data_IF_729727482524
#
_entry.id   IF_729727482524
#
_cell.length_a   1.000
_cell.length_b   1.000
_cell.length_c   1.000
_cell.angle_alpha   90.00
_cell.angle_beta   90.00
_cell.angle_gamma   90.00
#
_symmetry.space_group_name_H-M   'P 1'
#
loop_
_entity.id
_entity.type
_entity.pdbx_description
1 polymer ?
#
# COMPACT_ATOMS: atom_id res chain seq x y z
N UNK A 1 -19.64 6.87 -9.80
CA UNK A 1 -18.10 6.85 -9.76
C UNK A 1 -17.29 6.44 -9.40
N UNK A 2 -17.73 5.91 -8.06
CA UNK A 2 -17.36 5.57 -6.82
C UNK A 2 -16.98 3.77 -7.71
N UNK A 3 -17.79 3.09 -8.06
CA UNK A 3 -17.84 1.53 -8.24
C UNK A 3 -16.89 1.24 -9.31
N UNK A 4 -16.23 1.68 -10.24
CA UNK A 4 -15.10 1.16 -11.15
C UNK A 4 -13.99 1.58 -10.61
N UNK A 5 -13.79 2.60 -10.17
CA UNK A 5 -12.37 2.94 -9.56
C UNK A 5 -12.19 1.76 -8.22
N UNK A 6 -13.03 1.36 -7.80
CA UNK A 6 -12.57 0.20 -6.88
C UNK A 6 -12.34 -1.48 -7.61
N UNK A 7 -12.57 -1.29 -8.86
CA UNK A 7 -11.91 -2.88 -9.48
C UNK A 7 -10.68 -2.18 -10.47
N UNK A 8 -10.26 -1.37 -10.71
CA UNK A 8 -9.10 -0.77 -11.66
C UNK A 8 -7.93 -0.40 -10.05
N UNK A 9 -8.11 -0.54 -9.13
CA UNK A 9 -7.29 0.33 -8.07
C UNK A 9 -6.58 -0.62 -7.13
N UNK A 10 -6.44 -2.12 -7.82
CA UNK A 10 -5.57 -2.83 -7.63
C UNK A 10 -3.84 -3.13 -7.80
N UNK A 11 -3.84 -2.72 -9.34
CA UNK A 11 -2.57 -2.58 -9.74
C UNK A 11 -2.20 -1.30 -10.65
N UNK A 12 -2.97 -0.38 -11.01
CA UNK A 12 -3.08 0.41 -11.22
C UNK A 12 -3.19 2.07 -10.29
N UNK A 13 -2.22 2.06 -9.68
CA UNK A 13 -1.58 3.49 -8.70
C UNK A 13 -1.16 4.21 -9.73
N UNK A 14 -2.20 5.15 -10.66
CA UNK A 14 -2.04 5.85 -11.55
C UNK A 14 -1.08 7.12 -10.80
N UNK A 15 0.05 7.21 -10.78
CA UNK A 15 0.72 8.26 -10.57
C UNK A 15 0.24 9.52 -10.42
N UNK A 16 -0.28 10.34 -9.70
CA UNK A 16 -1.25 11.70 -9.98
C UNK A 16 -0.06 12.53 -10.26
N UNK A 17 1.15 12.41 -11.14
CA UNK A 17 2.33 13.32 -11.02
C UNK A 17 2.88 12.92 -12.19
N UNK A 18 2.37 12.80 -13.66
CA UNK A 18 2.79 12.93 -15.20
C UNK A 18 3.37 14.56 -14.87
N UNK A 19 4.36 14.84 -14.69
CA UNK A 19 4.26 16.54 -15.25
C UNK A 19 4.70 16.48 -16.58
N UNK A 20 3.61 17.32 -17.78
CA UNK A 20 4.21 17.28 -18.88
C UNK A 20 5.46 18.09 -19.07
N UNK A 21 6.25 18.71 -18.39
CA UNK A 21 7.26 19.64 -18.68
C UNK A 21 9.01 18.77 -18.10
N UNK A 22 8.57 17.60 -18.56
CA UNK A 22 10.13 16.75 -18.39
C UNK A 22 10.39 16.74 -19.38
N UNK A 23 11.60 17.57 -20.41
CA UNK A 23 12.16 17.35 -20.92
C UNK A 23 12.94 15.93 -20.80
N UNK A 24 12.20 15.28 -21.94
CA UNK A 24 13.07 14.01 -22.44
C UNK A 24 14.55 13.61 -22.84
N UNK A 25 15.53 12.61 -22.06
CA UNK A 25 16.92 12.44 -21.95
C UNK A 25 16.90 12.19 -23.75
N UNK A 26 18.09 12.63 -24.21
CA UNK A 26 18.07 12.77 -25.88
C UNK A 26 18.79 11.68 -26.29
N UNK A 27 17.84 10.48 -26.16
CA UNK A 27 18.94 8.60 -26.46
C UNK A 27 19.33 9.42 -27.87
N UNK A 28 20.15 8.58 -28.10
CA UNK A 28 20.91 8.65 -29.78
C UNK A 28 20.10 7.79 -30.77
N UNK A 29 19.93 8.43 -32.15
CA UNK A 29 18.92 7.61 -32.68
C UNK A 29 19.05 5.82 -33.06
N UNK A 30 18.07 5.15 -32.18
CA UNK A 30 18.08 3.84 -32.77
C UNK A 30 17.50 3.73 -34.46
N UNK A 31 18.39 3.07 -35.51
CA UNK A 31 18.03 2.79 -36.47
C UNK A 31 16.77 1.92 -36.81
N UNK A 32 15.29 3.01 -36.85
CA UNK A 32 14.16 2.34 -36.91
C UNK A 32 13.63 1.48 -38.08
N UNK A 33 13.69 0.12 -37.84
CA UNK A 33 12.65 -0.78 -38.33
C UNK A 33 11.82 -0.22 -38.92
N UNK A 34 11.44 0.13 -40.43
CA UNK A 34 9.99 0.52 -40.59
C UNK A 34 8.70 -0.71 -40.37
N UNK A 35 8.23 -0.20 -38.93
CA UNK A 35 7.01 -1.14 -38.71
C UNK A 35 6.01 -0.57 -39.60
N UNK A 36 5.63 -1.74 -40.28
CA UNK A 36 4.16 -1.79 -40.61
C UNK A 36 3.11 -1.93 -39.69
N UNK A 37 2.85 -0.35 -39.40
CA UNK A 37 1.36 -0.51 -38.12
C UNK A 37 0.36 0.38 -38.83
N UNK A 38 -0.24 -0.17 -39.28
CA UNK A 38 -1.79 0.68 -39.60
C UNK A 38 -2.66 0.88 -38.65
N UNK A 39 -2.19 0.49 -37.49
CA UNK A 39 -3.24 1.18 -36.40
C UNK A 39 -3.49 1.96 -35.96
N UNK A 40 -4.33 2.01 -34.42
CA UNK A 40 -4.21 2.95 -34.12
C UNK A 40 -2.97 3.89 -33.72
N UNK A 41 -3.30 4.71 -33.40
CA UNK A 41 -2.10 5.89 -32.42
C UNK A 41 -2.43 5.31 -30.82
N UNK A 42 -1.52 5.41 -30.03
CA UNK A 42 -1.62 5.33 -28.85
C UNK A 42 -2.82 6.50 -27.93
N UNK A 43 -2.68 7.62 -28.52
CA UNK A 43 -3.73 8.62 -28.15
C UNK A 43 -5.24 8.16 -28.56
N UNK A 44 -5.17 7.73 -29.70
CA UNK A 44 -6.70 6.88 -30.19
C UNK A 44 -6.99 5.77 -29.63
N UNK A 45 -6.27 5.01 -29.43
CA UNK A 45 -6.46 3.81 -28.06
C UNK A 45 -7.08 4.40 -26.76
N UNK A 46 -6.38 5.46 -25.91
CA UNK A 46 -6.61 5.66 -24.80
C UNK A 46 -8.30 6.35 -25.06
N UNK A 47 -8.25 7.43 -26.21
CA UNK A 47 -10.22 7.30 -26.01
C UNK A 47 -11.20 6.29 -26.59
N UNK A 48 -10.39 5.27 -27.01
CA UNK A 48 -11.28 3.86 -26.90
C UNK A 48 -11.67 3.64 -25.77
N UNK A 49 -10.72 3.41 -25.17
CA UNK A 49 -10.63 3.14 -23.59
C UNK A 49 -11.74 3.94 -22.34
N UNK A 50 -11.10 4.95 -23.08
CA UNK A 50 -12.10 6.19 -21.92
C UNK A 50 -13.74 5.60 -22.61
N UNK A 51 -13.60 6.15 -23.71
CA UNK A 51 -15.36 5.36 -24.28
C UNK A 51 -15.84 3.87 -23.28
N UNK A 52 -15.19 2.61 -23.67
CA UNK A 52 -15.67 1.70 -22.81
C UNK A 52 -15.19 1.74 -21.60
N UNK A 53 -14.94 2.54 -20.57
CA UNK A 53 -14.92 2.46 -19.34
C UNK A 53 -16.01 3.85 -19.09
N UNK A 54 -16.64 4.59 -19.65
CA UNK A 54 -17.81 5.17 -19.78
C UNK A 54 -19.19 4.25 -19.80
N UNK A 55 -18.87 3.72 -21.29
CA UNK A 55 -20.17 2.75 -21.12
C UNK A 55 -20.03 1.28 -19.94
N UNK A 56 -19.36 0.73 -19.23
CA UNK A 56 -19.40 0.40 -18.23
C UNK A 56 -19.82 1.18 -17.22
N UNK A 57 -19.55 2.11 -16.65
CA UNK A 57 -19.72 3.14 -15.70
C UNK A 57 -21.27 3.57 -15.62
N UNK A 58 -22.06 3.42 -17.20
CA UNK A 58 -23.39 3.61 -17.20
C UNK A 58 -23.83 2.02 -16.90
N UNK A 59 -23.74 0.97 -17.15
CA UNK A 59 -23.98 -0.41 -17.12
C UNK A 59 -24.22 -0.54 -15.36
N UNK A 60 -23.06 -0.10 -15.13
CA UNK A 60 -23.36 -0.86 -13.66
C UNK A 60 -23.56 0.49 -12.87
N UNK A 61 -24.00 1.52 -12.99
CA UNK A 61 -24.92 2.83 -12.22
C UNK A 61 -25.99 2.80 -11.23
N UNK A 62 -26.49 1.48 -11.35
CA UNK A 62 -27.65 1.72 -10.07
C UNK A 62 -27.17 0.69 -9.48
N UNK A 63 -25.84 -0.02 -8.98
CA UNK A 63 -25.15 -0.75 -8.00
C UNK A 63 -24.34 -0.22 -7.39
N UNK A 64 -24.82 0.52 -5.64
CA UNK A 64 -24.09 1.70 -5.26
C UNK A 64 -23.52 0.92 -3.93
N UNK A 65 -23.95 -0.74 -3.60
CA UNK A 65 -23.14 -1.12 -2.62
C UNK A 65 -23.72 -2.58 -2.72
N UNK A 66 -22.46 -3.09 -4.04
CA UNK A 66 -22.76 -4.47 -4.85
C UNK A 66 -22.27 -5.60 -3.29
N UNK A 67 -22.93 -6.73 -3.08
CA UNK A 67 -22.85 -7.88 -2.48
C UNK A 67 -20.94 -8.40 -3.54
N UNK A 68 -20.86 -9.69 -2.52
CA UNK A 68 -19.66 -10.27 -2.84
C UNK A 68 -20.29 -11.19 -4.61
N UNK A 69 -21.42 -11.60 -4.58
CA UNK A 69 -21.85 -12.37 -5.93
C UNK A 69 -21.60 -11.20 -6.64
N UNK A 70 -22.62 -10.05 -6.76
CA UNK A 70 -22.59 -9.05 -7.45
C UNK A 70 -21.40 -8.77 -8.19
N UNK A 71 -20.27 -8.52 -7.34
CA UNK A 71 -19.39 -8.05 -7.53
C UNK A 71 -18.21 -9.18 -8.79
N UNK A 72 -18.80 -10.25 -8.39
CA UNK A 72 -17.94 -11.28 -8.92
C UNK A 72 -18.80 -11.41 -10.47
N UNK A 73 -20.24 -11.13 -10.34
CA UNK A 73 -21.04 -11.23 -11.67
C UNK A 73 -20.06 -9.83 -12.47
N UNK A 74 -20.20 -8.63 -12.04
CA UNK A 74 -19.67 -7.50 -12.38
C UNK A 74 -18.06 -7.85 -12.79
N UNK A 75 -17.31 -8.55 -12.66
CA UNK A 75 -16.28 -8.74 -13.40
C UNK A 75 -16.07 -9.86 -14.25
N UNK A 76 -17.02 -10.70 -14.16
CA UNK A 76 -17.09 -11.78 -15.15
C UNK A 76 -17.84 -10.74 -16.79
N UNK A 77 -18.75 -9.81 -15.86
CA UNK A 77 -19.42 -9.16 -17.39
C UNK A 77 -18.42 -8.15 -18.14
N UNK A 78 -17.34 -7.12 -16.86
CA UNK A 78 -16.25 -6.46 -17.43
C UNK A 78 -15.18 -7.00 -18.21
N UNK A 79 -15.02 -8.56 -18.03
CA UNK A 79 -14.15 -9.53 -18.45
C UNK A 79 -14.65 -10.06 -20.39
N UNK A 80 -15.01 -10.11 -19.89
CA UNK A 80 -16.89 -10.70 -21.26
C UNK A 80 -16.76 -8.95 -22.41
N UNK A 81 -16.77 -7.87 -22.14
CA UNK A 81 -16.32 -6.59 -22.75
C UNK A 81 -15.32 -6.38 -23.04
N UNK A 82 -14.27 -6.72 -22.53
CA UNK A 82 -12.84 -6.43 -22.70
C UNK A 82 -12.46 -7.22 -23.76
N UNK A 83 -13.06 -9.00 -23.42
CA UNK A 83 -12.94 -10.08 -24.80
C UNK A 83 -13.73 -9.41 -26.42
N UNK A 84 -14.56 -8.61 -25.75
CA UNK A 84 -15.66 -8.03 -27.15
C UNK A 84 -14.28 -6.73 -27.64
N UNK A 85 -14.20 -5.92 -26.35
CA UNK A 85 -13.74 -4.52 -27.15
C UNK A 85 -12.78 -4.97 -28.25
N UNK A 86 -11.37 -5.68 -27.77
CA UNK A 86 -10.58 -5.99 -29.25
C UNK A 86 -10.97 -6.28 -30.68
N UNK A 87 -11.91 -7.13 -30.52
CA UNK A 87 -12.61 -8.09 -31.65
C UNK A 87 -13.36 -6.95 -32.34
N UNK A 88 -13.77 -5.75 -31.68
CA UNK A 88 -14.71 -4.45 -32.11
C UNK A 88 -13.84 -3.63 -32.84
N UNK A 89 -12.70 -3.40 -31.91
CA UNK A 89 -11.55 -2.01 -33.18
C UNK A 89 -10.40 -2.96 -33.52
N UNK A 90 -10.76 -4.35 -33.95
CA UNK A 90 -10.10 -5.05 -35.10
C UNK A 90 -8.47 -4.76 -34.75
N UNK A 91 -8.35 -4.68 -33.36
CA UNK A 91 -7.08 -4.96 -32.42
C UNK A 91 -6.00 -6.19 -31.92
N UNK A 92 -5.27 -6.70 -32.82
CA UNK A 92 -4.22 -7.77 -33.08
C UNK A 92 -2.97 -7.36 -32.15
N UNK A 93 -2.85 -8.05 -31.18
CA UNK A 93 -1.80 -7.55 -29.74
C UNK A 93 -0.39 -7.69 -30.84
N UNK A 94 -0.28 -8.84 -31.55
CA UNK A 94 0.94 -9.60 -32.01
C UNK A 94 1.11 -8.46 -33.15
N UNK A 95 0.58 -7.88 -33.69
CA UNK A 95 0.66 -6.51 -34.57
C UNK A 95 1.13 -5.62 -34.01
N UNK A 96 0.85 -4.80 -32.51
CA UNK A 96 0.74 -3.73 -31.75
C UNK A 96 2.61 -3.33 -31.52
N UNK A 97 2.91 -2.12 -31.62
CA UNK A 97 3.85 -1.77 -31.28
C UNK A 97 3.88 -1.57 -29.80
N UNK A 98 5.02 -1.35 -28.52
CA UNK A 98 5.33 -1.26 -27.30
C UNK A 98 4.25 -0.38 -26.59
N UNK A 99 4.55 0.80 -27.50
CA UNK A 99 3.79 2.20 -27.16
C UNK A 99 1.82 1.63 -27.22
N UNK A 100 1.79 1.22 -28.02
CA UNK A 100 0.47 0.72 -28.63
C UNK A 100 -0.39 -0.21 -27.22
N UNK A 101 0.47 -1.22 -27.03
CA UNK A 101 0.26 -2.29 -25.96
C UNK A 101 0.09 -1.90 -24.46
N UNK A 102 1.57 -1.17 -24.16
CA UNK A 102 1.52 0.16 -23.11
C UNK A 102 0.01 0.77 -22.86
N UNK A 103 -0.43 1.19 -24.16
CA UNK A 103 -1.80 2.89 -24.27
C UNK A 103 -3.09 1.22 -23.18
N UNK A 104 -2.96 0.13 -24.41
CA UNK A 104 -4.18 -0.73 -23.99
C UNK A 104 -3.75 -1.70 -23.07
N UNK A 105 -3.52 -1.38 -21.91
CA UNK A 105 -2.75 -2.10 -20.40
C UNK A 105 -3.99 -2.51 -19.35
N UNK A 106 -4.68 -1.68 -19.38
CA UNK A 106 -5.76 -1.21 -18.55
C UNK A 106 -6.96 -2.44 -18.90
N UNK A 107 -7.15 -2.70 -20.33
CA UNK A 107 -8.11 -3.56 -21.01
C UNK A 107 -7.90 -4.96 -21.14
N UNK A 108 -6.48 -4.84 -21.60
CA UNK A 108 -5.38 -6.09 -21.44
C UNK A 108 -5.74 -6.91 -19.75
N UNK A 109 -5.40 -6.15 -19.48
CA UNK A 109 -5.80 -6.91 -17.55
C UNK A 109 -6.95 -7.36 -17.45
N UNK A 110 -8.30 -6.75 -17.89
CA UNK A 110 -9.55 -6.95 -17.81
C UNK A 110 -10.14 -8.65 -18.69
N UNK A 111 -9.52 -8.24 -20.04
CA UNK A 111 -9.30 -9.63 -20.77
C UNK A 111 -8.75 -11.06 -20.73
N UNK A 112 -9.30 -12.01 -20.10
CA UNK A 112 -9.01 -13.43 -20.22
C UNK A 112 -7.74 -13.36 -21.24
N UNK A 113 -8.57 -13.60 -22.28
CA UNK A 113 -8.10 -13.83 -23.59
C UNK A 113 -6.77 -12.93 -24.14
N UNK A 114 -6.91 -11.54 -23.86
CA UNK A 114 -5.82 -10.69 -24.24
C UNK A 114 -4.27 -10.81 -23.50
N UNK A 115 -5.26 -11.24 -21.88
CA UNK A 115 -3.78 -11.76 -20.80
C UNK A 115 -3.16 -13.09 -21.79
N UNK A 116 -4.17 -14.15 -21.97
CA UNK A 116 -3.34 -15.12 -22.41
C UNK A 116 -2.49 -14.91 -23.54
N UNK A 117 -2.81 -14.40 -24.60
CA UNK A 117 -2.07 -14.19 -25.61
C UNK A 117 -0.67 -12.77 -25.31
N UNK A 118 -0.81 -12.01 -24.20
CA UNK A 118 0.00 -11.09 -23.88
C UNK A 118 1.61 -12.26 -22.89
N UNK A 119 0.86 -12.92 -22.06
CA UNK A 119 1.94 -14.15 -21.49
C UNK A 119 2.70 -14.83 -22.38
N UNK A 120 1.57 -15.53 -23.53
CA UNK A 120 2.50 -16.23 -25.38
C UNK A 120 3.58 -15.03 -25.60
N UNK A 121 3.36 -13.80 -26.02
CA UNK A 121 4.13 -12.65 -26.33
C UNK A 121 5.20 -12.77 -25.64
N UNK A 122 5.28 -12.41 -24.48
CA UNK A 122 6.42 -12.24 -23.41
C UNK A 122 7.12 -13.22 -23.05
N UNK A 123 6.90 -14.66 -23.09
CA UNK A 123 7.13 -15.73 -22.54
C UNK A 123 8.85 -16.13 -23.09
N UNK A 124 8.87 -15.50 -24.11
CA UNK A 124 10.21 -16.21 -24.84
C UNK A 124 11.54 -14.75 -23.86
N UNK A 125 10.88 -13.45 -23.94
CA UNK A 125 11.59 -12.33 -23.36
C UNK A 125 12.07 -12.59 -22.23
N UNK A 126 11.08 -13.09 -21.26
CA UNK A 126 11.63 -13.87 -20.08
C UNK A 126 12.87 -14.56 -19.52
N UNK A 127 13.52 -14.70 -20.65
CA UNK A 127 14.12 -15.45 -20.41
C UNK A 127 15.95 -14.41 -20.74
N UNK A 128 15.37 -13.82 -21.18
CA UNK A 128 17.15 -12.76 -21.35
C UNK A 128 17.12 -12.18 -19.97
N UNK A 129 18.57 -12.64 -20.03
CA UNK A 129 19.39 -11.40 -18.65
C UNK A 129 19.53 -10.39 -18.50
N UNK A 130 18.17 -9.62 -18.98
CA UNK A 130 18.27 -7.92 -19.45
C UNK A 130 16.92 -7.15 -18.86
N UNK A 131 17.24 -5.94 -18.19
CA UNK A 131 16.25 -5.40 -17.62
C UNK A 131 15.06 -5.46 -18.82
N UNK A 132 14.87 -5.84 -19.83
CA UNK A 132 13.75 -5.78 -20.58
C UNK A 132 13.30 -7.48 -20.59
N UNK A 133 14.15 -8.56 -20.29
CA UNK A 133 13.89 -9.87 -19.74
C UNK A 133 13.05 -9.99 -18.28
N UNK A 134 13.80 -8.93 -17.28
CA UNK A 134 13.27 -8.41 -15.98
C UNK A 134 11.91 -8.14 -15.94
N UNK A 135 11.52 -7.16 -17.08
CA UNK A 135 10.00 -6.54 -16.93
C UNK A 135 9.19 -7.28 -17.87
N UNK A 136 9.45 -8.20 -18.91
CA UNK A 136 9.02 -9.01 -18.75
C UNK A 136 8.37 -10.10 -18.26
N UNK A 137 9.24 -10.91 -17.78
CA UNK A 137 8.90 -11.48 -16.58
C UNK A 137 7.73 -10.86 -15.36
N UNK A 138 8.00 -9.35 -14.36
CA UNK A 138 7.33 -9.07 -13.92
C UNK A 138 5.70 -8.95 -14.14
N UNK A 139 5.97 -8.48 -15.43
CA UNK A 139 4.78 -8.65 -16.06
C UNK A 139 3.87 -10.02 -16.45
N UNK A 140 4.45 -11.22 -17.22
CA UNK A 140 4.07 -12.16 -17.04
C UNK A 140 3.24 -12.45 -15.61
N UNK A 141 4.06 -12.11 -14.65
CA UNK A 141 3.61 -12.39 -13.10
C UNK A 141 2.59 -11.70 -12.67
N UNK A 142 2.37 -9.95 -12.96
CA UNK A 142 0.90 -9.58 -13.28
C UNK A 142 -0.17 -9.79 -13.68
N UNK A 143 0.34 -10.21 -15.00
CA UNK A 143 -1.26 -10.97 -15.90
C UNK A 143 -1.25 -12.28 -15.43
N UNK A 144 -0.61 -13.21 -14.71
CA UNK A 144 -1.02 -14.12 -14.40
C UNK A 144 -1.67 -14.06 -12.95
N UNK A 145 -1.50 -13.65 -12.69
CA UNK A 145 -2.20 -13.39 -10.77
C UNK A 145 -3.36 -12.76 -10.88
N UNK A 146 -3.66 -11.97 -11.90
CA UNK A 146 -5.74 -11.64 -12.39
C UNK A 146 -5.88 -13.16 -12.13
N UNK A 147 -5.51 -14.21 -12.98
CA UNK A 147 -6.35 -15.39 -13.06
C UNK A 147 -6.61 -15.99 -11.83
N UNK A 148 -6.27 -15.54 -10.25
CA UNK A 148 -6.32 -16.11 -9.23
C UNK A 148 -6.27 -15.24 -8.38
N UNK A 149 -7.96 -15.02 -7.88
CA UNK A 149 -8.22 -13.49 -6.91
C UNK A 149 -7.44 -14.07 -5.90
N UNK A 150 -6.72 -14.69 -5.14
CA UNK A 150 -6.15 -15.31 -4.29
C UNK A 150 -5.40 -14.58 -3.78
N UNK A 151 -5.38 -13.67 -3.06
CA UNK A 151 -4.22 -12.66 -2.48
C UNK A 151 -3.53 -13.52 -1.14
N UNK A 152 -3.53 -14.34 -1.44
CA UNK A 152 -2.67 -15.35 -0.45
C UNK A 152 -1.11 -15.65 -0.36
N UNK A 153 -0.23 -16.54 0.33
CA UNK A 153 0.65 -16.28 0.24
C UNK A 153 1.63 -16.66 -1.45
N UNK A 154 0.93 -16.65 -2.14
CA UNK A 154 1.85 -16.86 -3.70
C UNK A 154 2.45 -15.46 -4.04
N UNK A 155 2.18 -14.48 -3.66
CA UNK A 155 2.25 -13.20 -4.41
C UNK A 155 3.75 -13.23 -3.51
N UNK A 156 4.41 -13.46 -2.53
CA UNK A 156 5.40 -13.54 -2.20
C UNK A 156 6.97 -14.79 -2.76
N UNK A 157 6.11 -15.87 -3.22
CA UNK A 157 6.62 -16.60 -4.32
C UNK A 157 7.29 -15.62 -5.83
N UNK A 158 5.71 -15.23 -6.34
CA UNK A 158 6.50 -14.63 -7.51
C UNK A 158 7.69 -13.48 -7.12
N UNK A 159 7.66 -12.77 -5.75
CA UNK A 159 8.40 -11.65 -6.60
C UNK A 159 9.82 -12.17 -5.92
N UNK A 160 10.17 -13.22 -5.26
CA UNK A 160 11.25 -14.30 -4.70
C UNK A 160 11.76 -14.98 -6.70
N UNK A 161 10.69 -15.31 -7.30
CA UNK A 161 11.45 -15.61 -8.28
C UNK A 161 11.54 -14.41 -9.56
N UNK A 162 10.98 -13.42 -9.38
CA UNK A 162 11.55 -11.78 -9.62
C UNK A 162 12.69 -11.33 -9.42
N UNK A 163 12.88 -11.70 -8.10
CA UNK A 163 13.95 -11.25 -7.54
C UNK A 163 15.67 -12.23 -7.79
N UNK A 164 15.29 -13.35 -8.33
CA UNK A 164 16.24 -14.25 -8.77
C UNK A 164 16.73 -13.97 -10.36
N UNK A 165 15.77 -13.13 -11.05
CA UNK A 165 15.93 -12.87 -12.24
C UNK A 165 17.39 -12.01 -12.21
N UNK A 166 18.18 -12.77 -13.54
CA UNK A 166 19.40 -11.92 -13.69
C UNK A 166 19.34 -10.49 -13.84
N UNK A 167 18.56 -10.13 -14.78
CA UNK A 167 18.24 -8.68 -14.94
C UNK A 167 17.43 -7.50 -14.13
N UNK A 168 17.11 -8.33 -13.05
CA UNK A 168 16.79 -7.24 -11.50
C UNK A 168 17.11 -6.29 -11.36
N UNK A 169 18.41 -6.37 -10.86
CA UNK A 169 18.89 -5.14 -10.83
C UNK A 169 18.98 -4.12 -11.90
N UNK A 170 19.84 -4.43 -13.31
CA UNK A 170 19.35 -3.55 -14.16
C UNK A 170 17.88 -2.93 -14.99
N UNK A 171 16.72 -3.85 -14.52
CA UNK A 171 15.34 -3.36 -14.90
C UNK A 171 14.89 -2.62 -13.38
N UNK A 172 15.38 -2.62 -12.33
CA UNK A 172 14.69 -2.30 -10.89
C UNK A 172 13.89 -1.23 -10.97
N UNK A 173 14.87 -0.18 -11.82
CA UNK A 173 13.86 1.25 -11.87
C UNK A 173 12.99 1.33 -12.32
N UNK A 174 12.18 1.40 -12.25
CA UNK A 174 10.53 1.19 -12.39
C UNK A 174 9.37 0.64 -11.66
N UNK A 175 7.79 0.26 -11.93
CA UNK A 175 6.80 -0.11 -11.18
C UNK A 175 7.05 -1.51 -11.01
N UNK A 176 8.00 -2.15 -11.81
CA UNK A 176 8.01 -3.68 -11.65
C UNK A 176 8.65 -3.82 -10.43
N UNK A 177 10.39 -2.91 -10.50
CA UNK A 177 10.95 -3.07 -9.47
C UNK A 177 10.22 -2.80 -7.93
N UNK A 178 9.33 -1.95 -7.96
CA UNK A 178 8.56 -1.52 -6.82
C UNK A 178 7.75 -2.13 -6.39
N UNK A 179 6.84 -2.69 -7.10
CA UNK A 179 6.04 -3.85 -7.05
C UNK A 179 6.86 -4.97 -6.10
N UNK A 180 7.96 -5.29 -7.33
CA UNK A 180 8.47 -6.45 -6.30
C UNK A 180 9.39 -6.52 -5.01
N UNK A 181 9.11 -5.43 -4.72
CA UNK A 181 9.59 -4.99 -3.24
C UNK A 181 8.31 -5.31 -2.23
N UNK A 182 6.67 -4.60 -2.65
CA UNK A 182 6.02 -4.77 -2.33
C UNK A 182 5.21 -5.89 -1.92
N UNK A 183 5.84 -6.66 -2.67
CA UNK A 183 5.39 -8.39 -2.64
C UNK A 183 6.28 -8.84 -1.46
N UNK A 184 7.31 -8.60 -1.36
CA UNK A 184 8.39 -8.93 -0.35
C UNK A 184 8.12 -8.56 1.10
N UNK A 185 7.53 -7.16 1.30
CA UNK A 185 7.22 -6.76 2.50
C UNK A 185 6.87 -7.69 3.84
N UNK A 186 6.13 -8.93 3.49
CA UNK A 186 6.42 -9.80 4.72
C UNK A 186 7.20 -10.98 4.25
N UNK A 187 7.97 -11.14 3.74
CA UNK A 187 8.80 -12.22 3.13
C UNK A 187 9.94 -12.33 4.66
N UNK A 188 10.47 -13.68 5.20
CA UNK A 188 10.78 -14.20 6.04
C UNK A 188 12.14 -13.79 6.05
N UNK A 189 13.27 -14.11 7.43
CA UNK A 189 14.55 -13.93 6.52
C UNK A 189 15.14 -15.22 5.63
N UNK A 190 14.11 -16.69 6.00
CA UNK A 190 14.55 -18.00 5.40
C UNK A 190 14.08 -17.67 3.93
N UNK A 191 13.31 -17.10 3.36
CA UNK A 191 12.62 -16.40 2.34
C UNK A 191 13.68 -16.13 1.70
N UNK A 192 14.14 -15.06 1.99
CA UNK A 192 15.20 -13.61 1.16
C UNK A 192 17.03 -14.36 1.83
N UNK A 193 16.91 -15.28 2.22
CA UNK A 193 18.48 -15.92 2.77
C UNK A 193 19.06 -16.31 1.15
N UNK A 194 18.37 -16.97 0.00
CA UNK A 194 19.01 -17.05 -1.29
C UNK A 194 19.50 -15.71 -1.66
N UNK A 195 18.46 -14.78 -1.66
CA UNK A 195 18.63 -13.29 -2.35
C UNK A 195 19.69 -12.36 -1.67
N UNK A 196 20.29 -12.76 -0.42
CA UNK A 196 21.03 -11.25 0.36
C UNK A 196 21.68 -10.88 -0.86
N UNK A 197 23.21 -11.49 -1.50
CA UNK A 197 23.78 -10.95 -2.41
C UNK A 197 22.81 -9.89 -3.14
N UNK A 198 21.73 -10.31 -4.05
CA UNK A 198 21.12 -9.61 -4.68
C UNK A 198 20.44 -8.35 -4.29
N UNK A 199 19.90 -8.63 -2.84
CA UNK A 199 19.52 -7.34 -2.24
C UNK A 199 20.55 -6.31 -1.87
N UNK A 200 22.03 -7.07 -1.32
CA UNK A 200 23.10 -6.39 -1.04
C UNK A 200 23.55 -5.61 -2.37
N UNK A 201 23.84 -5.82 -3.60
CA UNK A 201 23.93 -5.01 -4.68
C UNK A 201 23.08 -4.10 -5.22
N UNK A 202 21.55 -4.26 -4.70
CA UNK A 202 20.95 -3.22 -5.32
C UNK A 202 21.13 -1.90 -4.47
N UNK A 203 21.35 -1.69 -3.61
CA UNK A 203 21.81 -0.33 -2.67
C UNK A 203 22.89 0.65 -3.59
N UNK A 204 23.88 0.10 -4.30
CA UNK A 204 24.33 0.67 -5.75
C UNK A 204 23.42 1.69 -6.11
N UNK A 205 22.33 1.24 -6.14
CA UNK A 205 21.18 2.21 -7.38
C UNK A 205 20.81 3.37 -6.76
N UNK A 206 20.91 3.82 -5.41
CA UNK A 206 20.13 4.71 -4.51
C UNK A 206 21.37 5.56 -4.39
N UNK A 207 22.36 6.24 -5.08
CA UNK A 207 23.66 6.89 -5.30
C UNK A 207 22.64 8.32 -5.39
N UNK A 208 23.78 9.30 -5.48
CA UNK A 208 23.24 10.70 -5.54
C UNK A 208 23.10 10.64 -7.00
N UNK A 209 23.20 10.14 -8.12
CA UNK A 209 22.38 10.60 -9.54
C UNK A 209 21.10 9.80 -9.32
N UNK A 210 20.64 9.03 -8.83
CA UNK A 210 19.94 8.30 -8.70
C UNK A 210 18.66 8.97 -8.86
N UNK A 211 17.38 8.46 -9.78
CA UNK A 211 16.43 9.82 -10.30
C UNK A 211 15.43 9.77 -8.50
N UNK A 212 14.55 10.22 -8.90
CA UNK A 212 13.58 10.71 -8.17
C UNK A 212 13.07 9.35 -8.03
N UNK A 213 12.39 9.03 -9.32
CA UNK A 213 11.29 7.73 -9.14
C UNK A 213 12.13 6.44 -8.11
N UNK A 214 13.54 6.20 -8.85
CA UNK A 214 14.32 4.99 -8.15
C UNK A 214 13.97 5.87 -6.32
N UNK A 215 14.71 6.50 -6.36
CA UNK A 215 14.82 7.12 -4.48
C UNK A 215 13.38 6.81 -3.89
N UNK A 216 12.01 6.72 -4.35
CA UNK A 216 10.77 6.76 -3.90
C UNK A 216 10.86 4.95 -3.48
N UNK A 217 11.77 4.47 -4.55
CA UNK A 217 11.66 2.94 -3.45
C UNK A 217 12.49 2.66 -2.39
N UNK A 218 13.54 3.27 -1.82
CA UNK A 218 14.15 3.51 -0.68
C UNK A 218 13.24 2.85 0.54
N UNK A 219 12.20 3.33 1.10
CA UNK A 219 11.66 2.49 2.20
C UNK A 219 11.05 1.55 1.72
N UNK A 220 10.85 0.64 0.80
CA UNK A 220 10.38 -0.35 0.50
C UNK A 220 11.61 -1.50 0.02
N UNK A 221 12.55 -0.95 -0.27
CA UNK A 221 14.38 -1.43 -0.25
C UNK A 221 14.86 -1.81 1.24
N UNK A 222 14.64 -0.75 1.85
CA UNK A 222 15.04 -0.56 3.33
C UNK A 222 14.29 -1.60 4.20
N UNK A 223 13.38 -1.58 4.23
CA UNK A 223 12.03 -2.92 4.51
C UNK A 223 12.43 -4.31 4.23
N UNK A 224 12.81 -4.50 2.90
CA UNK A 224 13.13 -5.66 3.10
C UNK A 224 14.72 -5.95 3.03
N UNK A 225 15.95 -5.09 2.80
CA UNK A 225 17.34 -4.94 3.33
C UNK A 225 17.22 -5.34 4.94
N UNK A 226 16.68 -4.68 5.71
CA UNK A 226 16.23 -4.63 7.18
C UNK A 226 16.43 -6.04 8.00
N UNK A 227 15.35 -7.15 7.05
CA UNK A 227 14.86 -8.42 7.34
C UNK A 227 15.66 -9.58 6.67
N UNK A 228 16.55 -9.10 5.27
CA UNK A 228 17.39 -9.91 4.66
C UNK A 228 19.16 -9.62 4.78
N UNK A 229 19.33 -8.78 5.58
CA UNK A 229 20.93 -8.27 6.06
C UNK A 229 21.28 -8.23 7.40
N UNK A 230 22.56 -8.60 7.45
CA UNK A 230 22.78 -8.59 9.02
C UNK A 230 23.15 -6.76 9.11
N UNK A 231 22.66 -7.06 10.83
CA UNK A 231 22.87 -5.48 10.80
C UNK A 231 23.69 -4.48 10.80
N UNK A 232 24.98 -4.62 10.61
CA UNK A 232 25.90 -3.69 10.07
C UNK A 232 25.95 -3.38 8.91
N UNK A 233 25.67 -4.34 7.69
CA UNK A 233 25.67 -4.49 6.52
C UNK A 233 24.21 -3.10 6.36
N UNK A 234 22.93 -3.84 6.90
CA UNK A 234 21.98 -3.01 6.68
C UNK A 234 22.24 -1.03 6.86
N UNK A 235 23.12 -1.33 8.27
CA UNK A 235 23.22 0.23 8.98
C UNK A 235 23.95 1.11 7.97
N UNK A 236 25.22 0.38 7.63
CA UNK A 236 26.32 0.78 6.61
C UNK A 236 25.31 1.70 5.03
N UNK A 237 24.68 0.71 4.24
CA UNK A 237 23.73 0.92 3.82
C UNK A 237 22.70 2.04 3.62
N UNK A 238 22.21 1.93 4.65
CA UNK A 238 21.18 2.73 4.95
C UNK A 238 22.06 4.50 5.33
N UNK A 239 23.25 4.23 5.91
CA UNK A 239 23.77 4.99 6.02
C UNK A 239 23.88 6.33 4.67
N UNK A 240 24.72 5.51 3.82
CA UNK A 240 25.21 5.96 1.87
C UNK A 240 23.69 6.27 1.48
N UNK A 241 22.77 5.68 2.20
CA UNK A 241 21.04 6.04 1.46
C UNK A 241 20.98 7.40 1.78
N UNK A 242 20.73 7.88 3.12
CA UNK A 242 20.75 9.07 3.70
C UNK A 242 21.80 10.06 3.26
N UNK A 243 22.81 9.99 3.00
CA UNK A 243 24.27 11.02 2.52
C UNK A 243 23.83 11.20 1.49
N UNK A 244 23.48 9.97 0.10
CA UNK A 244 22.55 10.60 -1.19
C UNK A 244 21.46 11.42 -1.48
N UNK A 245 20.07 10.88 -0.29
CA UNK A 245 19.06 12.19 -0.33
C UNK A 245 19.13 13.20 0.68
N UNK A 246 20.49 13.17 1.06
CA UNK A 246 20.79 14.83 1.69
C UNK A 246 21.37 15.46 1.03
N UNK A 247 22.66 14.73 0.04
CA UNK A 247 22.82 15.71 -1.05
C UNK A 247 22.11 16.23 -2.24
N UNK A 248 20.93 15.02 -2.49
CA UNK A 248 19.79 15.49 -3.38
C UNK A 248 19.29 16.55 -2.60
N UNK A 249 18.71 16.64 -1.37
CA UNK A 249 18.04 17.29 -0.61
C UNK A 249 18.71 19.26 -1.13
N UNK A 250 20.02 19.19 -0.57
CA UNK A 250 20.87 20.25 -0.60
C UNK A 250 20.60 21.18 -2.05
N UNK A 251 20.53 20.04 -2.87
CA UNK A 251 20.43 20.90 -4.14
C UNK A 251 19.02 21.03 -4.80
N UNK A 252 18.08 20.91 -4.39
CA UNK A 252 16.68 20.61 -4.43
C UNK A 252 15.87 22.22 -4.47
N UNK A 253 14.45 22.45 -4.73
CA UNK A 253 13.66 23.48 -5.00
C UNK A 253 12.24 23.04 -4.67
N UNK A 254 11.80 23.39 -4.23
CA UNK A 254 10.31 23.98 -4.69
C UNK A 254 9.44 22.42 -4.05
N UNK A 255 8.47 21.57 -5.42
CA UNK A 255 8.15 19.84 -4.65
C UNK A 255 9.03 19.78 -4.61
N UNK A 256 9.89 19.46 -5.33
CA UNK A 256 11.22 18.04 -4.83
C UNK A 256 11.48 18.01 -3.60
N UNK A 257 11.90 19.19 -2.90
CA UNK A 257 12.46 19.63 -1.79
C UNK A 257 11.66 19.03 -0.62
N UNK A 258 10.62 19.40 -1.22
CA UNK A 258 9.34 19.04 -0.01
C UNK A 258 8.95 17.47 -0.21
N UNK A 259 9.50 16.81 -1.09
CA UNK A 259 9.26 15.08 -0.92
C UNK A 259 10.60 14.89 -0.75
N UNK A 260 11.78 15.44 -1.00
CA UNK A 260 13.15 14.88 -0.02
C UNK A 260 12.76 15.08 0.93
N UNK A 261 12.07 15.79 1.60
CA UNK A 261 12.03 16.26 3.08
C UNK A 261 11.53 15.30 3.80
N UNK A 262 10.28 14.71 3.20
CA UNK A 262 9.52 13.59 3.74
C UNK A 262 9.84 12.31 3.45
N UNK A 263 10.94 11.72 2.41
CA UNK A 263 11.47 10.82 2.41
C UNK A 263 12.41 10.79 3.87
N UNK A 264 13.30 11.87 3.75
CA UNK A 264 14.23 11.73 4.91
C UNK A 264 13.52 12.02 6.16
N UNK A 265 12.49 12.29 6.36
CA UNK A 265 11.85 12.23 7.62
C UNK A 265 11.36 10.53 7.86
N UNK A 266 10.92 9.95 7.22
CA UNK A 266 10.42 8.54 6.78
C UNK A 266 11.15 7.74 7.24
N UNK A 267 12.61 7.80 6.44
CA UNK A 267 14.29 7.18 6.93
C UNK A 267 14.41 6.81 8.07
N UNK A 268 14.52 8.11 8.65
CA UNK A 268 14.99 8.69 10.11
C UNK A 268 14.30 8.55 11.20
N UNK A 269 12.68 7.48 11.31
CA UNK A 269 11.98 7.17 12.14
C UNK A 269 12.17 6.13 12.50
N UNK A 270 11.75 4.95 13.15
CA UNK A 270 11.80 4.00 13.82
C UNK A 270 11.79 2.88 12.70
N UNK A 271 10.55 2.85 11.85
CA UNK A 271 10.42 1.65 11.07
C UNK A 271 11.60 2.03 9.95
N UNK A 272 12.01 3.23 9.46
CA UNK A 272 13.14 3.53 8.68
C UNK A 272 14.40 3.26 9.02
N UNK A 273 14.60 3.12 10.16
CA UNK A 273 15.87 2.61 11.35
C UNK A 273 15.95 1.17 11.08
N UNK A 274 14.81 0.57 11.14
CA UNK A 274 14.35 -0.93 10.88
C UNK A 274 14.36 -1.21 12.71
N UNK A 275 13.98 -0.48 13.29
CA UNK A 275 13.64 -0.73 15.03
C UNK A 275 12.59 -0.43 15.49
N UNK A 276 11.29 -1.08 14.55
CA UNK A 276 9.79 -0.85 14.64
C UNK A 276 9.34 -2.04 15.21
N UNK A 277 9.46 -3.00 14.15
CA UNK A 277 8.75 -4.69 14.43
C UNK A 277 9.78 -5.37 15.35
N UNK A 278 9.37 -5.96 16.26
CA UNK A 278 10.11 -6.73 17.11
C UNK A 278 10.62 -5.67 18.97
N UNK A 279 10.73 -4.43 18.23
CA UNK A 279 11.24 -3.09 19.45
C UNK A 279 10.45 -2.76 19.97
N UNK A 280 10.50 -1.86 20.81
CA UNK A 280 9.20 -1.29 22.08
C UNK A 280 8.80 -0.33 21.49
N UNK A 281 7.50 -0.20 21.18
CA UNK A 281 6.01 0.69 20.49
C UNK A 281 6.90 2.31 20.79
N UNK A 282 6.84 2.84 20.00
CA UNK A 282 7.42 4.19 20.04
C UNK A 282 6.30 4.83 20.78
N UNK A 283 6.86 6.25 21.18
CA UNK A 283 6.02 7.06 21.82
C UNK A 283 5.12 7.52 21.76
N UNK A 284 3.80 7.61 21.65
CA UNK A 284 2.38 8.36 21.61
C UNK A 284 2.16 9.59 22.56
N UNK A 285 2.16 10.84 22.13
CA UNK A 285 1.79 11.88 22.93
C UNK A 285 -0.25 12.12 22.91
N UNK A 286 -0.48 11.23 23.45
CA UNK A 286 -2.52 11.24 23.35
C UNK A 286 -3.12 12.91 24.41
N UNK A 287 -2.98 13.77 23.56
CA UNK A 287 -3.98 14.77 24.55
C UNK A 287 -5.20 14.74 24.84
N UNK A 288 -5.52 14.08 23.94
CA UNK A 288 -7.22 13.64 24.08
C UNK A 288 -7.41 12.27 23.65
N UNK A 289 -8.67 11.31 24.74
CA UNK A 289 -8.66 9.92 24.77
C UNK A 289 -9.87 9.85 24.99
N UNK A 290 -11.14 9.37 24.32
CA UNK A 290 -12.50 9.17 24.53
C UNK A 290 -12.69 8.15 23.78
N UNK A 291 -14.17 7.21 24.72
CA UNK A 291 -14.83 7.12 24.15
C UNK A 291 -16.06 7.87 23.29
N UNK A 292 -17.13 7.15 22.51
CA UNK A 292 -17.86 7.55 21.99
C UNK A 292 -19.35 8.43 22.88
N UNK A 293 -19.16 7.74 24.43
CA UNK A 293 -20.00 8.50 25.14
C UNK A 293 -19.42 9.68 25.73
N UNK A 294 -18.21 10.03 25.85
CA UNK A 294 -16.81 11.01 26.24
C UNK A 294 -16.47 10.55 27.15
N UNK A 295 -16.57 9.27 27.68
CA UNK A 295 -15.66 8.55 28.75
C UNK A 295 -14.25 8.39 28.12
N UNK A 296 -13.18 8.70 29.03
CA UNK A 296 -11.77 8.63 29.03
C UNK A 296 -11.35 7.35 29.56
N UNK A 297 -11.04 6.04 28.78
CA UNK A 297 -11.05 4.79 29.34
C UNK A 297 -9.15 4.81 30.35
N UNK A 298 -8.24 5.47 29.63
CA UNK A 298 -7.12 5.60 29.90
C UNK A 298 -6.11 6.68 29.18
N UNK A 299 -4.78 6.96 29.77
CA UNK A 299 -4.18 8.47 29.23
C UNK A 299 -3.14 8.31 28.49
N UNK A 300 -2.35 6.87 28.51
CA UNK A 300 -1.19 6.74 27.80
C UNK A 300 -1.28 4.92 27.42
N UNK A 301 -0.35 4.84 26.26
CA UNK A 301 -0.55 3.54 26.10
C UNK A 301 0.35 2.59 26.84
N UNK A 302 1.10 3.32 27.87
CA UNK A 302 1.64 2.76 29.20
C UNK A 302 0.59 1.89 29.79
N UNK A 303 -0.40 2.83 30.20
CA UNK A 303 -2.10 2.34 30.99
C UNK A 303 -2.56 0.99 30.01
N UNK A 304 -2.42 0.41 28.62
CA UNK A 304 -2.74 -0.63 28.36
C UNK A 304 -1.68 -1.79 28.30
N UNK A 305 -0.51 -1.83 29.12
CA UNK A 305 0.36 -2.95 29.33
C UNK A 305 -0.28 -4.16 29.82
N UNK A 306 0.01 -5.32 29.12
CA UNK A 306 -0.42 -6.41 29.01
C UNK A 306 -1.69 -6.73 28.50
N UNK A 307 -2.25 -5.89 27.59
CA UNK A 307 -3.10 -6.01 26.46
C UNK A 307 -2.36 -6.09 25.14
N UNK A 308 -2.93 -6.84 24.24
CA UNK A 308 -2.45 -6.60 22.78
C UNK A 308 -3.37 -5.26 22.35
N UNK A 309 -2.69 -4.69 21.69
CA UNK A 309 -3.12 -3.13 21.25
C UNK A 309 -3.21 -3.04 19.90
N UNK A 310 -4.39 -2.63 18.79
CA UNK A 310 -4.02 -2.83 17.66
C UNK A 310 -4.73 -0.97 17.93
N UNK A 311 -3.34 -0.11 17.07
CA UNK A 311 -3.60 0.52 16.80
C UNK A 311 -4.15 1.18 15.00
N UNK A 312 -5.29 1.82 14.71
CA UNK A 312 -5.50 1.99 13.82
C UNK A 312 -5.73 3.71 13.34
N UNK A 313 -5.00 4.42 12.42
CA UNK A 313 -3.94 5.79 12.27
C UNK A 313 -5.08 5.87 11.24
N UNK A 314 -6.19 6.55 11.48
CA UNK A 314 -7.03 7.04 10.79
C UNK A 314 -7.22 8.86 10.65
N UNK A 315 -8.24 9.82 9.37
CA UNK A 315 -8.29 10.70 9.57
C UNK A 315 -9.77 11.04 9.03
N UNK A 316 -10.76 11.79 9.40
CA UNK A 316 -11.85 12.33 9.16
C UNK A 316 -12.39 12.44 7.77
N UNK A 317 -11.21 12.98 6.75
CA UNK A 317 -11.14 13.47 5.53
C UNK A 317 -10.89 12.05 4.95
N UNK A 318 -10.45 11.04 5.28
CA UNK A 318 -10.38 9.84 4.78
C UNK A 318 -11.06 8.60 4.55
N UNK A 319 -11.91 8.74 3.39
CA UNK A 319 -12.87 8.31 3.12
C UNK A 319 -12.59 6.87 2.95
N UNK A 320 -11.43 6.38 2.41
CA UNK A 320 -11.37 4.66 2.72
C UNK A 320 -11.41 4.28 4.32
N UNK A 321 -10.91 5.31 4.77
CA UNK A 321 -10.99 4.66 6.84
C UNK A 321 -12.26 4.76 7.20
N UNK A 322 -13.23 5.72 6.64
CA UNK A 322 -14.61 6.11 7.15
C UNK A 322 -15.45 4.50 6.75
N UNK A 323 -14.93 4.26 5.48
CA UNK A 323 -15.30 2.82 4.44
C UNK A 323 -15.02 1.53 5.60
N UNK A 324 -13.80 1.89 6.37
CA UNK A 324 -13.69 0.37 6.84
C UNK A 324 -14.35 0.07 8.66
N UNK A 325 -14.80 1.56 8.73
CA UNK A 325 -15.64 1.54 10.32
C UNK A 325 -16.10 0.11 10.67
N UNK A 326 -17.14 -0.20 9.80
CA UNK A 326 -17.75 -1.89 10.24
C UNK A 326 -17.16 -2.52 10.32
N UNK A 327 -16.30 -2.91 9.83
CA UNK A 327 -14.88 -4.02 9.77
C UNK A 327 -14.21 -3.52 11.52
N UNK A 328 -13.77 -2.66 11.99
CA UNK A 328 -13.21 -2.07 12.87
C UNK A 328 -14.13 -2.36 14.21
N UNK A 329 -15.20 -2.35 13.97
CA UNK A 329 -15.93 -2.89 15.08
C UNK A 329 -17.03 -3.84 15.28
N UNK A 330 -16.71 -4.78 13.81
CA UNK A 330 -16.39 -6.17 13.83
C UNK A 330 -15.37 -6.57 14.67
N UNK A 331 -14.23 -6.24 14.46
CA UNK A 331 -12.72 -6.10 15.34
C UNK A 331 -13.49 -6.23 16.77
N UNK A 332 -14.13 -4.97 17.37
CA UNK A 332 -13.76 -4.37 18.79
C UNK A 332 -14.91 -5.50 19.24
N UNK A 333 -15.86 -5.91 18.23
CA UNK A 333 -16.73 -6.61 18.72
C UNK A 333 -16.04 -8.38 19.26
N UNK A 334 -15.24 -9.04 19.02
CA UNK A 334 -15.05 -10.27 19.02
C UNK A 334 -13.98 -10.12 19.70
N UNK A 335 -13.36 -9.67 20.60
CA UNK A 335 -12.31 -9.66 21.47
C UNK A 335 -12.91 -8.33 22.90
N UNK A 336 -12.71 -8.82 23.84
CA UNK A 336 -12.67 -8.62 25.62
C UNK A 336 -11.83 -7.38 25.50
N UNK A 337 -12.20 -6.47 26.11
CA UNK A 337 -11.32 -5.30 26.04
C UNK A 337 -10.43 -5.36 27.34
N UNK A 338 -10.25 -6.23 28.13
CA UNK A 338 -9.16 -6.88 29.27
C UNK A 338 -7.86 -7.26 28.40
N UNK A 339 -8.22 -8.10 26.96
CA UNK A 339 -7.32 -8.67 26.27
C UNK A 339 -6.65 -8.11 25.55
N UNK A 340 -7.97 -7.31 24.72
CA UNK A 340 -7.32 -6.61 23.18
C UNK A 340 -8.01 -4.41 23.77
N UNK A 341 -7.20 -4.14 23.20
CA UNK A 341 -7.46 -3.31 22.69
C UNK A 341 -7.46 -1.86 22.09
N UNK A 342 -8.44 -1.68 20.98
CA UNK A 342 -8.42 -0.93 19.41
C UNK A 342 -8.60 0.20 19.69
N UNK A 343 -7.68 1.17 19.28
CA UNK A 343 -7.24 2.37 19.61
C UNK A 343 -7.29 3.04 18.00
N UNK A 344 -8.36 3.96 17.55
CA UNK A 344 -8.45 4.97 16.50
C UNK A 344 -7.20 5.72 16.70
N UNK A 345 -6.19 6.56 16.18
CA UNK A 345 -5.26 7.36 16.01
C UNK A 345 -5.61 8.21 15.42
N UNK A 346 -5.49 9.41 15.54
CA UNK A 346 -5.44 10.94 15.03
C UNK A 346 -4.74 11.94 15.27
N UNK A 347 -4.91 13.18 14.47
CA UNK A 347 -4.38 14.27 14.86
C UNK A 347 -5.47 15.13 14.92
N UNK A 348 -4.69 16.20 15.24
CA UNK A 348 -5.76 17.75 14.65
C UNK A 348 -5.48 17.59 13.48
N UNK A 349 -6.75 17.93 12.82
CA UNK A 349 -6.92 17.83 11.10
C UNK A 349 -7.59 19.72 10.84
N UNK A 350 -7.79 20.59 11.81
CA UNK A 350 -8.06 21.67 11.37
C UNK A 350 -9.67 21.86 10.57
N UNK A 351 -10.22 20.77 10.85
CA UNK A 351 -11.63 20.51 10.55
C UNK A 351 -12.14 19.29 10.69
N UNK A 352 -13.43 19.24 10.95
CA UNK A 352 -14.38 17.41 11.07
C UNK A 352 -14.60 17.52 10.03
N UNK A 353 -14.40 16.10 9.27
CA UNK A 353 -15.31 15.73 7.55
C UNK A 353 -16.65 14.85 8.22
N UNK A 354 -17.35 15.21 8.34
CA UNK A 354 -18.83 14.95 9.05
C UNK A 354 -19.27 13.66 7.61
N UNK A 355 -20.01 12.46 7.30
CA UNK A 355 -20.34 11.73 6.36
C UNK A 355 -21.76 11.95 6.23
N UNK A 356 -22.42 12.80 7.19
CA UNK A 356 -23.77 13.04 7.60
C UNK A 356 -24.48 13.97 7.19
N UNK A 357 -23.86 15.22 7.46
CA UNK A 357 -24.00 16.79 7.79
C UNK A 357 -22.32 17.18 6.67
N UNK A 358 -22.73 18.95 7.03
CA UNK A 358 -21.29 19.57 6.06
C UNK A 358 -20.41 19.24 7.32
N UNK A 359 -19.12 19.73 6.55
CA UNK A 359 -17.88 19.64 7.18
C UNK A 359 -17.84 20.82 7.90
N UNK A 360 -17.22 20.55 9.33
CA UNK A 360 -17.56 21.53 10.03
C UNK A 360 -15.77 22.20 10.40
N UNK A 361 -15.12 23.38 10.03
CA UNK A 361 -14.03 24.55 9.72
C UNK A 361 -13.70 24.53 11.40
N UNK A 362 -12.43 23.81 12.11
CA UNK A 362 -11.80 24.50 13.66
C UNK A 362 -11.20 24.89 13.46
N UNK A 363 -10.33 25.88 12.50
CA UNK A 363 -9.37 26.42 11.89
C UNK A 363 -8.25 26.71 13.26
N UNK A 364 -8.07 25.91 13.79
CA UNK A 364 -6.79 25.99 15.32
C UNK A 364 -7.26 25.50 16.70
N UNK A 365 -8.45 25.96 16.38
CA UNK A 365 -9.54 25.36 17.95
C UNK A 365 -9.22 24.55 18.45
N UNK A 366 -8.76 23.86 18.99
CA UNK A 366 -8.43 22.45 19.39
C UNK A 366 -9.89 21.41 20.36
N UNK A 367 -10.39 22.39 21.30
CA UNK A 367 -11.18 22.23 21.77
C UNK A 367 -12.78 22.33 20.93
N UNK A 368 -13.04 22.67 19.90
CA UNK A 368 -13.76 23.05 19.03
C UNK A 368 -13.65 21.92 18.06
N UNK A 369 -12.72 21.55 17.69
CA UNK A 369 -12.25 19.81 17.40
C UNK A 369 -12.61 18.75 17.84
N UNK A 370 -12.07 18.84 18.80
CA UNK A 370 -12.43 17.69 19.62
C UNK A 370 -13.76 17.43 20.44
N UNK A 371 -14.47 18.70 20.59
CA UNK A 371 -15.98 18.32 20.51
C UNK A 371 -16.94 17.95 19.04
N UNK A 372 -16.36 18.53 18.30
CA UNK A 372 -16.63 17.59 16.88
C UNK A 372 -16.62 15.93 16.46
N UNK A 373 -15.26 15.98 16.99
CA UNK A 373 -14.83 14.59 16.71
C UNK A 373 -15.69 13.57 17.80
N UNK A 374 -16.01 14.65 19.34
CA UNK A 374 -17.05 13.18 19.61
C UNK A 374 -18.48 12.73 18.98
N UNK A 375 -18.97 14.17 18.18
CA UNK A 375 -20.21 14.20 17.61
C UNK A 375 -20.06 13.08 16.10
N UNK A 376 -18.82 13.13 15.73
CA UNK A 376 -18.56 12.61 14.30
C UNK A 376 -18.54 10.73 15.11
N UNK A 377 -17.82 10.64 15.97
CA UNK A 377 -17.86 9.22 16.84
C UNK A 377 -19.31 8.31 17.02
N UNK A 378 -20.15 9.30 16.91
CA UNK A 378 -21.76 8.98 17.42
C UNK A 378 -22.15 8.94 16.25
N UNK A 379 -22.07 9.75 15.28
CA UNK A 379 -23.02 9.95 14.51
C UNK A 379 -22.40 8.57 13.56
N UNK A 380 -20.94 7.65 13.17
CA UNK A 380 -20.34 6.81 12.48
C UNK A 380 -20.59 5.78 13.01
N UNK A 381 -21.23 6.28 14.90
CA UNK A 381 -20.99 4.39 15.26
C UNK A 381 -20.31 4.09 15.61
N UNK A 382 -19.16 4.83 16.38
CA UNK A 382 -17.90 4.55 16.74
C UNK A 382 -17.85 3.51 18.06
N UNK A 383 -17.13 2.22 18.15
CA UNK A 383 -17.03 1.74 19.54
C UNK A 383 -15.80 1.23 19.91
N UNK A 384 -15.13 1.84 20.03
CA UNK A 384 -13.42 1.79 19.89
C UNK A 384 -13.26 2.62 20.71
N UNK A 385 -12.36 2.99 21.21
CA UNK A 385 -11.35 3.86 21.94
C UNK A 385 -10.77 5.08 20.41
N UNK A 386 -10.81 6.39 20.84
CA UNK A 386 -9.90 6.93 19.95
C UNK A 386 -9.39 8.38 20.26
N UNK A 387 -7.94 8.10 19.81
CA UNK A 387 -7.20 9.17 20.63
C UNK A 387 -7.13 10.13 19.38
N UNK A 388 -6.63 11.24 19.92
CA UNK A 388 -5.54 12.68 19.15
C UNK A 388 -4.59 12.92 20.12
N UNK A 389 -3.29 12.36 19.20
CA UNK A 389 -1.88 12.86 19.36
C UNK A 389 -1.63 14.15 19.00
N UNK A 390 -0.35 14.43 20.02
CA UNK A 390 0.28 15.61 19.22
C UNK A 390 1.05 15.75 17.84
N UNK A 391 1.28 14.29 17.72
CA UNK A 391 2.25 13.90 16.44
C UNK A 391 1.96 13.37 15.22
N UNK A 392 1.95 13.89 14.15
CA UNK A 392 0.44 13.67 13.07
C UNK A 392 0.32 12.48 12.92
N UNK A 393 -0.77 12.05 11.93
CA UNK A 393 -1.36 10.81 11.64
C UNK A 393 -0.25 10.10 10.76
N UNK A 394 0.36 11.16 9.98
CA UNK A 394 1.00 10.70 8.92
C UNK A 394 2.88 10.87 10.34
N UNK A 395 2.73 9.26 10.88
CA UNK A 395 3.58 9.24 11.79
C UNK A 395 4.97 8.18 11.20
N UNK A 396 5.98 9.01 11.27
CA UNK A 396 7.50 8.08 10.65
C UNK A 396 8.34 7.36 11.97
N UNK A 397 8.05 7.66 13.09
CA UNK A 397 8.32 6.71 14.05
C UNK A 397 7.39 5.10 13.62
N UNK A 398 6.42 5.11 14.04
CA UNK A 398 5.28 4.21 13.22
C UNK A 398 6.00 4.27 11.65
N UNK A 399 6.22 4.42 11.21
CA UNK A 399 6.42 4.35 9.40
C UNK A 399 4.97 4.97 8.74
N UNK A 400 3.85 5.37 9.47
CA UNK A 400 2.66 5.75 8.93
C UNK A 400 2.67 6.64 7.50
N UNK A 401 2.64 6.31 6.37
CA UNK A 401 2.66 7.01 5.23
C UNK A 401 1.24 7.52 4.32
N UNK A 402 0.53 6.63 4.49
CA UNK A 402 -1.03 6.59 4.30
C UNK A 402 -2.01 6.38 5.33
N UNK A 403 -2.80 6.64 4.84
CA UNK A 403 -3.88 6.03 5.38
C UNK A 403 -5.59 5.60 4.82
N UNK A 404 -6.05 4.39 5.85
CA UNK A 404 -5.93 3.63 6.87
C UNK A 404 -4.77 3.04 6.69
N UNK A 405 -4.16 2.97 8.06
CA UNK A 405 -2.58 2.00 8.55
C UNK A 405 -2.95 1.38 9.89
N UNK A 406 -2.45 0.12 9.99
CA UNK A 406 -2.45 -0.42 11.26
C UNK A 406 -1.26 -1.00 11.71
N UNK A 407 -1.17 -1.23 13.55
CA UNK A 407 -0.10 -1.57 14.00
C UNK A 407 -0.56 -2.28 15.11
N UNK A 408 0.29 -3.28 15.33
CA UNK A 408 0.00 -4.18 16.18
C UNK A 408 0.98 -4.23 17.19
N UNK A 409 0.64 -3.80 18.56
CA UNK A 409 2.04 -4.00 19.72
C UNK A 409 1.14 -4.91 20.44
N UNK A 410 2.53 -6.26 20.77
CA UNK A 410 1.94 -7.06 21.95
C UNK A 410 1.74 -6.73 23.31
N UNK A 411 1.52 -7.86 23.98
CA UNK A 411 1.34 -7.65 25.75
C UNK A 411 2.43 -7.15 26.52
N UNK A 412 3.86 -6.91 25.75
CA UNK A 412 5.08 -6.56 26.37
C UNK A 412 5.60 -5.60 25.92
N UNK A 413 4.48 -4.83 25.15
CA UNK A 413 4.71 -2.95 24.84
C UNK A 413 5.67 -3.41 23.45
N UNK A 414 5.78 -4.54 22.56
CA UNK A 414 6.71 -4.23 21.33
C UNK A 414 5.24 -4.52 20.35
N UNK A 415 6.50 -3.82 19.25
CA UNK A 415 5.54 -4.27 18.18
C UNK A 415 5.68 -5.15 16.90
N UNK A 416 4.67 -5.85 17.24
CA UNK A 416 4.52 -7.35 16.57
C UNK A 416 4.29 -7.21 14.79
N UNK A 417 3.43 -6.52 14.32
CA UNK A 417 3.17 -6.30 13.34
C UNK A 417 2.65 -4.80 12.88
N UNK A 418 3.24 -3.95 11.62
CA UNK A 418 3.03 -2.92 10.85
C UNK A 418 2.51 -2.81 9.73
N UNK A 419 1.51 -2.03 9.07
CA UNK A 419 1.29 -2.25 7.54
C UNK A 419 0.00 -2.58 7.03
N UNK A 420 -0.81 -3.29 8.18
CA UNK A 420 -2.02 -3.65 7.83
C UNK A 420 -2.99 -2.78 7.42
N UNK A 421 -4.49 -3.40 6.83
CA UNK A 421 -5.49 -2.13 6.87
C UNK A 421 -6.57 -2.50 7.36
N UNK A 422 -7.54 -1.79 7.76
CA UNK A 422 -8.71 -2.25 8.45
C UNK A 422 -9.45 -3.45 7.47
N UNK A 423 -9.67 -2.81 6.49
CA UNK A 423 -10.12 -3.58 5.17
C UNK A 423 -9.95 -5.42 5.13
N UNK A 424 -9.00 -5.51 5.11
CA UNK A 424 -7.99 -7.00 5.58
C UNK A 424 -8.48 -7.41 7.30
N UNK A 425 -9.57 -7.09 7.91
CA UNK A 425 -9.86 -7.75 9.15
C UNK A 425 -8.95 -9.24 9.35
N UNK A 426 -9.35 -9.92 8.41
CA UNK A 426 -9.01 -11.58 8.69
C UNK A 426 -7.12 -11.48 8.98
N UNK A 427 -6.54 -10.59 8.19
CA UNK A 427 -5.39 -10.67 8.56
C UNK A 427 -4.68 -9.86 10.08
N UNK A 428 -5.13 -8.57 10.26
CA UNK A 428 -5.95 -8.11 12.16
C UNK A 428 -5.88 -9.20 12.85
N UNK A 429 -6.87 -10.11 12.60
CA UNK A 429 -7.60 -11.16 13.33
C UNK A 429 -6.55 -12.10 13.54
N UNK A 430 -5.95 -12.80 12.68
CA UNK A 430 -4.82 -13.49 12.52
C UNK A 430 -3.87 -13.16 13.85
N UNK A 431 -3.08 -12.17 13.28
CA UNK A 431 -2.09 -11.34 14.45
C UNK A 431 -2.46 -11.41 15.67
N UNK A 432 -3.83 -10.93 16.02
CA UNK A 432 -4.03 -10.72 17.48
C UNK A 432 -4.22 -11.84 17.65
N UNK A 433 -4.92 -13.58 17.21
CA UNK A 433 -5.20 -14.33 17.88
C UNK A 433 -3.56 -15.07 18.38
N UNK A 434 -2.71 -15.04 17.34
CA UNK A 434 -1.59 -15.32 17.86
C UNK A 434 -0.81 -15.00 18.70
N UNK A 435 -0.67 -13.67 18.83
CA UNK A 435 -0.58 -13.06 20.57
C UNK A 435 -1.23 -13.32 21.31
N UNK A 436 -2.61 -13.77 21.09
CA UNK A 436 -3.60 -14.03 22.77
C UNK A 436 -3.00 -15.44 23.18
N UNK A 437 -2.76 -16.71 21.72
CA UNK A 437 -2.45 -18.16 21.89
C UNK A 437 -0.78 -18.07 22.66
N UNK A 438 0.08 -17.05 22.10
CA UNK A 438 1.29 -17.03 22.87
C UNK A 438 1.09 -16.66 24.13
N UNK A 439 0.71 -16.33 24.57
CA UNK A 439 0.61 -15.30 26.07
C UNK A 439 -0.60 -15.52 26.71
N UNK A 440 -1.57 -16.30 26.92
CA UNK A 440 -2.71 -16.95 27.24
C UNK A 440 -2.78 -16.09 28.76
N UNK A 441 -3.50 -15.31 29.03
CA UNK A 441 -3.82 -14.28 30.14
C UNK A 441 -4.48 -15.79 31.27
N UNK A 442 -3.64 -16.44 32.09
CA UNK A 442 -3.80 -17.03 33.22
C UNK A 442 -5.29 -17.36 33.91
N UNK A 443 -6.34 -18.02 33.19
CA UNK A 443 -7.67 -18.42 33.95
C UNK A 443 -7.91 -18.46 35.07
N UNK A 444 -7.00 -17.71 36.11
CA UNK A 444 -7.06 -18.37 37.49
C UNK A 444 -6.97 -16.52 38.38
N UNK A 445 -7.91 -15.84 37.97
CA UNK A 445 -8.81 -15.16 39.63
C UNK A 445 -9.87 -15.19 39.23
N UNK A 446 -10.72 -16.50 39.24
CA UNK A 446 -12.00 -16.15 39.50
C UNK A 446 -12.56 -17.70 40.58
N UNK A 447 -11.53 -18.18 41.61
CA UNK A 447 -11.92 -19.05 42.52
C UNK A 447 -11.30 -18.38 43.95
N UNK A 448 -11.60 -17.54 44.01
CA UNK A 448 -11.45 -17.36 45.76
C UNK A 448 -12.15 -16.02 45.96
N UNK A 449 -13.53 -16.34 46.29
CA UNK A 449 -14.30 -15.71 47.93
C UNK A 449 -15.40 -16.22 47.42
N UNK A 450 -16.01 -17.66 48.04
CA UNK A 450 -17.20 -17.81 48.80
C UNK A 450 -16.41 -19.02 49.95
N UNK A 451 -16.64 -18.30 51.16
CA UNK A 451 -16.90 -18.93 52.82
C UNK A 451 -16.73 -17.76 53.13
#
# INVERSE_FOLDING_TARGET
>A
MLTLQLLTLSLAAANPLDDPNQAAPVTPPVVAAEAKNSGPTPDEIRSMISEFHASLDKKFEAIEHPTEAERDQMEAEVAAEADVFFTAHNLILENLSDAQLKALEPVIFQSSKARATMIGLLSERTKAPTADGFKAAAKVAALSSQEKRDRSPSSNAVALTLLSHPGFIAGFEGNEGGMTLRLLADATPEQLAPHVTTIAALAAQFNQDASMNLLRLSDSYLKVAAVALPKDQFTAIRAALLASLNAKFAKSEGRQKSVLSRMLKELNGAAGRGELVGYPAPTLTCDWVKHADGTTPWKSLADLKGKVIVLDFWATWCSPCVGSFPKVAELRAAYSPEEVEIVGITSIQGAVMHQKRARVECKGDVAKEQAEMLEFMKDMGVTWTVAITAEDVFNSEFGVRDVPFVVIIDQNGKVSKTGLRPDNEAAIRAAVDELLAKNPKSAAATTENKV
#
